data_IF_226531715799
#
_entry.id   IF_226531715799
#
_cell.length_a   1.000
_cell.length_b   1.000
_cell.length_c   1.000
_cell.angle_alpha   90.00
_cell.angle_beta   90.00
_cell.angle_gamma   90.00
#
_symmetry.space_group_name_H-M   'P 1'
#
loop_
_entity.id
_entity.type
_entity.pdbx_description
1 polymer ?
#
# COMPACT_ATOMS: atom_id res chain seq x y z
N UNK A 1 2.37 7.18 -11.68
CA UNK A 1 3.19 8.58 -10.30
C UNK A 1 4.33 8.10 -9.88
N UNK A 2 5.71 8.73 -10.37
CA UNK A 2 7.14 8.20 -9.03
C UNK A 2 7.02 8.63 -8.10
N UNK A 3 8.20 8.05 -7.74
CA UNK A 3 8.72 7.95 -5.94
C UNK A 3 8.91 9.62 -5.65
N UNK A 4 9.14 10.44 -6.70
CA UNK A 4 9.60 11.43 -5.79
C UNK A 4 8.47 12.42 -5.53
N UNK A 5 7.50 12.42 -6.91
CA UNK A 5 6.26 12.60 -6.90
C UNK A 5 4.86 12.07 -5.59
N UNK A 6 5.42 11.30 -5.53
CA UNK A 6 3.94 10.41 -4.32
C UNK A 6 4.66 11.33 -3.11
N UNK A 7 6.41 10.96 -2.73
CA UNK A 7 6.95 11.52 -1.52
C UNK A 7 6.39 12.72 -1.38
N UNK A 8 6.58 13.98 -2.39
CA UNK A 8 6.05 15.58 -2.40
C UNK A 8 4.64 15.80 -2.13
N UNK A 9 3.87 14.86 -2.62
CA UNK A 9 2.16 14.77 -2.03
C UNK A 9 2.25 14.72 -1.00
N UNK A 10 2.66 13.64 -0.55
CA UNK A 10 2.52 13.24 0.97
C UNK A 10 3.20 14.24 1.95
N UNK A 11 4.72 14.90 1.78
CA UNK A 11 4.80 16.04 2.35
C UNK A 11 3.81 17.27 2.62
N UNK A 12 3.34 17.64 0.95
CA UNK A 12 2.66 18.64 1.17
C UNK A 12 1.30 18.70 1.58
N UNK A 13 0.38 17.50 2.27
CA UNK A 13 -0.49 17.03 2.87
C UNK A 13 0.02 17.26 4.69
N UNK A 14 1.36 16.63 4.98
CA UNK A 14 1.89 16.99 6.10
C UNK A 14 1.95 18.40 6.37
N UNK A 15 2.47 19.02 5.57
CA UNK A 15 2.63 20.45 5.58
C UNK A 15 1.28 21.23 5.73
N UNK A 16 0.12 20.69 5.29
CA UNK A 16 -0.77 22.03 5.39
C UNK A 16 -1.56 21.68 6.54
N UNK A 17 -1.42 19.84 6.92
CA UNK A 17 -1.95 19.82 8.29
C UNK A 17 -1.14 20.29 9.37
N UNK A 18 0.21 20.65 9.36
CA UNK A 18 0.76 20.99 10.35
C UNK A 18 0.86 22.99 10.59
N UNK A 19 0.38 23.53 9.10
CA UNK A 19 0.05 25.02 9.20
C UNK A 19 -1.57 24.95 9.53
N UNK A 20 -2.51 24.25 10.05
CA UNK A 20 -3.57 23.43 10.43
C UNK A 20 -4.70 24.19 9.01
N UNK A 21 -4.40 24.27 7.92
CA UNK A 21 -4.93 24.00 7.11
C UNK A 21 -5.98 22.89 6.80
N UNK A 22 -5.77 21.95 7.20
CA UNK A 22 -6.16 20.74 7.14
C UNK A 22 -6.54 19.83 8.46
N UNK A 23 -7.83 19.03 8.38
CA UNK A 23 -7.67 18.15 9.41
C UNK A 23 -6.81 16.78 9.65
N UNK A 24 -7.36 16.11 10.94
CA UNK A 24 -6.24 15.21 10.74
C UNK A 24 -7.17 14.04 9.76
N UNK A 25 -8.33 13.82 9.51
CA UNK A 25 -8.83 12.83 8.85
C UNK A 25 -9.02 13.55 6.97
N UNK A 26 -9.05 14.69 7.10
CA UNK A 26 -8.79 14.89 5.68
C UNK A 26 -7.25 14.70 4.83
N UNK A 27 -6.23 14.66 5.75
CA UNK A 27 -4.71 14.28 5.46
C UNK A 27 -5.00 12.98 5.73
N UNK A 28 -5.35 12.40 6.11
CA UNK A 28 -5.41 10.58 6.35
C UNK A 28 -5.81 10.52 5.07
N UNK A 29 -6.80 10.59 4.81
CA UNK A 29 -7.47 10.57 3.37
C UNK A 29 -6.90 10.97 1.97
N UNK A 30 -6.45 12.23 2.09
CA UNK A 30 -5.21 12.12 1.02
C UNK A 30 -3.85 11.80 0.53
N UNK A 31 -3.33 11.11 2.06
CA UNK A 31 -2.05 10.34 2.40
C UNK A 31 -2.46 9.00 0.70
N UNK A 32 -3.76 8.12 1.73
CA UNK A 32 -3.97 7.17 1.92
C UNK A 32 -4.71 6.89 0.07
N UNK A 33 -4.76 8.09 -0.73
CA UNK A 33 -4.63 8.30 -1.79
C UNK A 33 -3.69 8.67 -2.55
N UNK A 34 -2.64 9.29 -2.32
CA UNK A 34 -1.72 8.97 -2.84
C UNK A 34 -0.75 7.57 -3.07
N UNK A 35 -0.92 7.01 -1.49
CA UNK A 35 0.00 5.43 -1.37
C UNK A 35 -0.65 4.97 -2.68
N UNK A 36 -2.45 4.62 -2.75
CA UNK A 36 -2.94 3.60 -3.68
C UNK A 36 -2.82 3.96 -5.28
N UNK A 37 -2.23 5.25 -5.62
CA UNK A 37 -1.95 6.01 -6.53
C UNK A 37 -0.51 5.59 -7.15
N UNK A 38 0.09 5.63 -6.24
CA UNK A 38 1.83 5.04 -5.97
C UNK A 38 2.26 3.96 -6.18
N UNK A 39 1.18 2.61 -5.42
CA UNK A 39 1.20 1.10 -5.36
C UNK A 39 0.72 0.56 -6.57
N UNK A 40 -0.26 1.22 -7.62
CA UNK A 40 -0.92 1.06 -8.32
C UNK A 40 -0.08 1.24 -10.17
N UNK A 41 0.56 2.23 -9.94
CA UNK A 41 0.85 3.23 -10.95
C UNK A 41 2.63 3.19 -10.69
N UNK A 42 3.40 3.01 -10.48
CA UNK A 42 4.49 3.33 -10.00
C UNK A 42 5.75 2.04 -10.96
N UNK A 43 5.03 1.19 -11.44
CA UNK A 43 5.89 0.27 -12.62
C UNK A 43 4.90 0.16 -13.47
N UNK A 44 5.77 0.01 -14.38
CA UNK A 44 5.19 -0.35 -16.32
C UNK A 44 4.74 -1.71 -16.12
N UNK A 45 4.87 -2.35 -15.12
CA UNK A 45 4.00 -4.21 -14.70
C UNK A 45 2.99 -3.74 -14.12
N UNK A 46 2.08 -4.30 -14.51
CA UNK A 46 0.52 -4.69 -13.29
C UNK A 46 0.76 -5.26 -12.70
N UNK A 47 0.46 -4.31 -11.42
CA UNK A 47 0.56 -4.46 -10.16
C UNK A 47 -1.04 -4.62 -9.39
N UNK A 48 -1.35 -5.64 -8.46
CA UNK A 48 -2.64 -5.45 -7.51
C UNK A 48 -2.43 -5.88 -6.36
N UNK A 49 -3.20 -5.23 -5.66
CA UNK A 49 -3.44 -5.39 -4.33
C UNK A 49 -3.82 -6.83 -3.46
N UNK A 50 -3.61 -7.24 -2.86
CA UNK A 50 -4.00 -8.84 -2.25
C UNK A 50 -3.52 -8.48 -0.89
N UNK A 51 -5.00 -8.97 -0.44
CA UNK A 51 -4.85 -8.66 1.49
C UNK A 51 -4.72 -10.53 1.84
N UNK A 52 -4.32 -10.56 3.05
CA UNK A 52 -4.26 -12.01 3.71
C UNK A 52 -5.54 -12.26 4.36
N UNK A 53 -6.38 -13.48 4.19
CA UNK A 53 -7.60 -13.96 4.83
C UNK A 53 -7.28 -14.45 6.29
N UNK A 54 -8.18 -13.61 7.01
CA UNK A 54 -8.12 -13.61 8.50
C UNK A 54 -6.99 -12.31 9.10
N UNK A 55 -6.51 -11.92 8.55
CA UNK A 55 -5.68 -10.54 8.66
C UNK A 55 -5.52 -8.80 8.19
N UNK A 56 -4.94 -8.52 8.52
CA UNK A 56 -4.64 -6.72 7.78
C UNK A 56 -3.71 -6.35 6.87
N UNK A 57 -3.02 -7.53 6.87
CA UNK A 57 -1.90 -7.85 6.35
C UNK A 57 -2.42 -7.29 4.71
N UNK A 58 -1.61 -6.51 4.10
CA UNK A 58 -2.11 -5.88 2.12
C UNK A 58 -0.60 -5.99 1.98
N UNK A 59 -1.03 -6.17 0.77
CA UNK A 59 1.02 -6.42 -0.20
C UNK A 59 0.19 -5.72 -1.70
N UNK A 60 1.43 -5.10 -2.55
CA UNK A 60 0.92 -5.26 -3.64
C UNK A 60 2.12 -5.95 -4.28
N UNK A 61 1.40 -6.66 -5.87
CA UNK A 61 2.32 -7.86 -6.20
C UNK A 61 1.84 -7.81 -7.40
N UNK A 62 2.65 -8.50 -8.57
CA UNK A 62 2.42 -8.64 -9.88
C UNK A 62 2.01 -9.71 -10.06
N UNK A 63 1.56 -10.93 -8.88
CA UNK A 63 1.29 -12.23 -9.23
C UNK A 63 0.52 -12.77 -7.27
N UNK A 64 -0.18 -13.75 -7.42
CA UNK A 64 -0.51 -14.64 -5.91
C UNK A 64 0.52 -15.04 -5.41
N UNK A 65 1.32 -15.90 -6.16
CA UNK A 65 3.02 -16.31 -5.54
C UNK A 65 3.73 -15.24 -4.95
N UNK A 66 3.75 -14.12 -5.39
CA UNK A 66 4.81 -12.81 -5.32
C UNK A 66 4.36 -12.40 -4.23
N UNK A 67 3.05 -12.09 -3.60
CA UNK A 67 2.24 -11.66 -2.91
C UNK A 67 2.08 -12.79 -1.63
N UNK A 68 2.13 -13.94 -2.09
CA UNK A 68 1.97 -14.83 -0.89
C UNK A 68 3.74 -14.62 -0.47
N UNK A 69 4.60 -14.72 -0.81
CA UNK A 69 6.12 -14.71 -0.48
C UNK A 69 6.34 -13.11 0.28
N UNK A 70 5.99 -12.08 -0.08
CA UNK A 70 5.92 -10.95 0.66
C UNK A 70 4.96 -10.90 2.00
N UNK A 71 3.80 -11.70 2.16
CA UNK A 71 3.18 -11.59 3.43
C UNK A 71 3.86 -12.68 4.08
N UNK A 72 4.19 -13.61 4.00
CA UNK A 72 5.44 -14.28 4.37
C UNK A 72 6.37 -13.55 4.90
N UNK A 73 6.96 -13.02 4.43
CA UNK A 73 8.41 -12.41 4.55
C UNK A 73 7.61 -10.87 5.63
N UNK A 74 6.53 -10.45 5.77
CA UNK A 74 6.05 -9.64 6.67
C UNK A 74 5.66 -10.09 7.80
N UNK A 75 5.41 -11.30 7.86
CA UNK A 75 4.56 -12.20 9.36
C UNK A 75 5.82 -13.15 9.60
N UNK A 76 7.27 -13.04 9.14
CA UNK A 76 8.12 -13.46 9.64
C UNK A 76 7.88 -14.99 10.05
N UNK A 77 6.89 -15.86 8.91
CA UNK A 77 6.72 -17.19 8.82
C UNK A 77 7.23 -17.71 7.98
N UNK A 78 7.43 -19.33 8.00
CA UNK A 78 7.92 -20.30 7.34
C UNK A 78 6.46 -20.08 6.17
N UNK A 79 7.63 -21.17 4.78
CA UNK A 79 6.87 -21.28 3.86
C UNK A 79 5.41 -22.57 4.07
N UNK A 80 5.26 -23.37 4.75
CA UNK A 80 5.06 -24.56 5.16
C UNK A 80 3.37 -24.07 5.88
N UNK A 81 3.26 -22.54 6.28
CA UNK A 81 2.01 -22.33 7.30
C UNK A 81 1.49 -22.06 6.14
N UNK A 82 0.13 -22.16 6.22
CA UNK A 82 -1.31 -21.80 5.29
C UNK A 82 -1.62 -20.37 5.82
N UNK A 83 -2.22 -19.99 4.43
CA UNK A 83 -3.03 -18.78 4.31
C UNK A 83 -3.86 -18.50 3.12
N UNK A 84 -5.02 -18.15 3.54
CA UNK A 84 -5.74 -17.33 2.01
C UNK A 84 -4.96 -16.21 1.71
N UNK A 85 -5.32 -15.94 0.40
CA UNK A 85 -4.67 -14.47 -0.01
C UNK A 85 -6.44 -14.30 -1.24
N UNK A 86 -7.08 -12.99 -0.79
CA UNK A 86 -8.29 -12.44 -1.47
C UNK A 86 -7.25 -10.90 -2.18
N UNK A 87 -7.78 -11.05 -3.67
CA UNK A 87 -7.36 -9.70 -4.44
C UNK A 87 -8.08 -9.32 -4.20
N UNK A 88 -7.39 -7.83 -4.21
CA UNK A 88 -8.37 -6.49 -4.13
C UNK A 88 -7.93 -5.46 -5.07
N UNK A 89 -9.10 -5.55 -6.16
CA UNK A 89 -8.95 -4.86 -7.40
C UNK A 89 -8.95 -5.97 -8.88
#
# INVERSE_FOLDING_TARGET
MDRISALRNVEDALRAFEDGEMDLATTERRVATVLRTYATEFDDDPRTTYRAIGDDAVVVASSEPEARERVRTLRDVDDDVPFGLERLG
#
